data_IF_370675590226
#
_entry.id   IF_370675590226
#
_cell.length_a   1.000
_cell.length_b   1.000
_cell.length_c   1.000
_cell.angle_alpha   90.00
_cell.angle_beta   90.00
_cell.angle_gamma   90.00
#
_symmetry.space_group_name_H-M   'P 1'
#
loop_
_entity.id
_entity.type
_entity.pdbx_description
1 polymer ?
#
# COMPACT_ATOMS: atom_id res chain seq x y z
N UNK A 1 -3.42 8.55 14.49
CA UNK A 1 -2.72 7.16 14.37
C UNK A 1 -1.40 6.97 14.54
N UNK A 2 -0.56 6.81 15.76
CA UNK A 2 0.79 6.54 16.39
C UNK A 2 1.46 6.08 14.86
N UNK A 3 2.57 6.15 14.43
CA UNK A 3 3.41 5.69 13.17
C UNK A 3 3.53 3.92 13.73
N UNK A 4 3.58 3.19 14.73
CA UNK A 4 3.67 2.02 15.01
C UNK A 4 2.12 1.37 14.72
N UNK A 5 1.08 1.84 15.21
CA UNK A 5 -0.27 1.43 14.71
C UNK A 5 -0.54 1.52 12.74
N UNK A 6 0.43 2.97 12.44
CA UNK A 6 -0.48 2.83 10.63
C UNK A 6 0.58 2.08 10.45
N UNK A 7 2.27 1.11 10.73
CA UNK A 7 2.71 0.33 10.40
C UNK A 7 1.94 -0.91 10.29
N UNK A 8 1.27 -1.23 11.51
CA UNK A 8 0.58 -2.46 11.98
C UNK A 8 -0.99 -2.40 11.05
N UNK A 9 -1.07 -1.54 10.40
CA UNK A 9 -2.13 -1.51 9.81
C UNK A 9 -2.15 -1.66 8.58
N UNK A 10 -1.25 -0.81 7.89
CA UNK A 10 -0.84 -1.15 6.20
C UNK A 10 -0.32 -2.73 6.19
N UNK A 11 0.56 -3.26 6.75
CA UNK A 11 0.87 -4.63 7.19
C UNK A 11 -0.35 -5.77 6.94
N UNK A 12 -1.38 -5.44 7.76
CA UNK A 12 -2.56 -6.01 7.82
C UNK A 12 -3.49 -5.93 6.19
N UNK A 13 -3.03 -4.74 5.76
CA UNK A 13 -3.96 -4.70 4.08
C UNK A 13 -2.93 -5.47 3.44
N UNK A 14 -1.35 -5.06 3.38
CA UNK A 14 -1.30 -6.09 2.37
C UNK A 14 -1.12 -7.38 2.59
N UNK A 15 -1.45 -8.11 3.74
CA UNK A 15 -1.67 -9.61 3.46
C UNK A 15 -3.27 -9.73 3.28
N UNK A 16 -3.97 -8.80 3.43
CA UNK A 16 -4.91 -8.47 3.15
C UNK A 16 -5.01 -8.93 1.06
N UNK A 17 -4.40 -8.22 1.02
CA UNK A 17 -4.28 -7.85 -0.47
C UNK A 17 -3.43 -9.12 -1.13
N UNK A 18 -2.10 -9.23 -0.60
CA UNK A 18 -1.86 -10.87 -1.12
C UNK A 18 -2.58 -12.40 -0.95
N UNK A 19 -3.75 -11.93 0.11
CA UNK A 19 -4.74 -13.15 0.50
C UNK A 19 -5.60 -13.47 -1.14
N UNK A 20 -6.02 -12.19 -1.21
CA UNK A 20 -7.29 -12.11 -2.64
C UNK A 20 -6.43 -12.39 -3.60
N UNK A 21 -5.26 -12.07 -3.91
CA UNK A 21 -4.19 -12.55 -4.84
C UNK A 21 -3.65 -13.40 -5.09
N UNK A 22 -4.03 -14.24 -4.16
CA UNK A 22 -3.53 -15.87 -3.99
C UNK A 22 -2.39 -15.65 -4.15
N UNK A 23 -1.23 -14.72 -3.25
CA UNK A 23 0.46 -14.68 -3.27
C UNK A 23 0.45 -14.98 -2.05
N UNK A 24 2.15 -14.67 -1.85
CA UNK A 24 2.44 -15.07 -0.40
C UNK A 24 3.16 -14.03 -0.18
N UNK A 25 3.56 -12.99 0.83
CA UNK A 25 4.01 -12.31 0.99
C UNK A 25 5.82 -12.32 1.65
N UNK A 26 6.60 -11.74 1.14
CA UNK A 26 8.49 -12.05 1.07
C UNK A 26 8.21 -10.99 2.97
N UNK A 27 8.35 -11.58 3.88
CA UNK A 27 8.48 -10.83 5.25
C UNK A 27 10.01 -9.76 4.92
N UNK A 28 10.71 -10.42 4.53
CA UNK A 28 12.58 -10.08 4.76
C UNK A 28 12.73 -8.76 3.37
N UNK A 29 11.25 -8.29 2.94
CA UNK A 29 10.98 -7.25 1.60
C UNK A 29 10.40 -6.35 2.22
N UNK A 30 10.30 -6.32 3.52
CA UNK A 30 9.42 -5.20 4.58
C UNK A 30 9.87 -4.11 4.56
N UNK A 31 9.77 -3.29 3.98
CA UNK A 31 10.27 -1.80 3.70
C UNK A 31 9.29 -0.40 4.04
N UNK A 32 9.29 -0.48 5.49
CA UNK A 32 8.37 0.89 5.96
C UNK A 32 8.94 2.34 5.52
N UNK A 33 8.71 3.07 5.07
CA UNK A 33 8.83 4.60 4.86
C UNK A 33 8.41 5.74 5.28
N UNK A 34 8.46 6.50 6.22
CA UNK A 34 7.90 7.52 7.05
C UNK A 34 8.29 8.30 6.53
N UNK A 35 8.02 9.69 6.07
CA UNK A 35 8.18 11.02 5.96
C UNK A 35 7.24 11.68 6.19
N UNK A 36 8.02 13.64 6.36
CA UNK A 36 7.13 14.70 6.98
C UNK A 36 6.12 14.77 6.04
N UNK A 37 4.69 15.26 6.37
CA UNK A 37 3.91 16.16 5.32
C UNK A 37 4.62 17.30 4.98
N UNK A 38 4.28 17.12 3.72
CA UNK A 38 5.26 18.43 2.64
C UNK A 38 3.84 19.19 2.21
N UNK A 39 3.38 20.53 2.11
CA UNK A 39 2.72 21.12 1.56
C UNK A 39 3.29 21.55 -0.08
N UNK A 40 2.30 22.20 -1.23
CA UNK A 40 2.29 22.24 -2.67
C UNK A 40 3.76 23.06 -2.89
N UNK A 41 4.14 23.38 -2.55
CA UNK A 41 5.73 24.19 -2.53
C UNK A 41 6.10 23.58 -1.10
N UNK A 42 6.22 22.71 -0.20
CA UNK A 42 8.02 21.95 0.31
C UNK A 42 7.78 22.44 1.18
N UNK A 43 6.13 23.13 1.85
CA UNK A 43 5.97 23.73 2.98
C UNK A 43 5.85 22.17 4.69
N UNK A 44 6.97 22.02 5.07
CA UNK A 44 6.74 21.47 6.36
C UNK A 44 6.30 22.37 7.33
N UNK A 45 5.39 21.47 8.31
CA UNK A 45 4.71 22.15 9.29
C UNK A 45 5.39 21.13 10.79
N UNK A 46 5.99 21.68 11.55
CA UNK A 46 6.63 21.20 12.76
C UNK A 46 5.22 20.27 14.02
N UNK A 47 4.12 19.98 13.12
CA UNK A 47 3.18 19.40 14.23
C UNK A 47 2.91 17.70 14.09
N UNK A 48 4.30 17.42 13.91
CA UNK A 48 4.51 15.82 13.89
C UNK A 48 3.91 15.05 13.08
N UNK A 49 2.81 15.50 12.18
CA UNK A 49 2.48 15.12 11.09
C UNK A 49 2.96 14.06 9.74
N UNK A 50 2.97 13.38 9.31
CA UNK A 50 3.79 12.39 8.43
C UNK A 50 2.69 11.56 7.73
N UNK A 51 3.54 11.09 6.22
CA UNK A 51 2.88 9.95 5.61
C UNK A 51 3.68 8.76 5.91
N UNK A 52 3.30 8.01 5.23
CA UNK A 52 4.03 6.11 4.97
C UNK A 52 3.33 5.87 3.47
N UNK A 53 5.00 5.23 3.04
CA UNK A 53 4.63 4.41 2.05
C UNK A 53 5.33 3.02 2.85
N UNK A 54 4.58 2.15 2.86
CA UNK A 54 4.45 0.92 2.96
C UNK A 54 4.64 -0.07 1.77
N UNK A 55 5.94 -0.59 1.75
CA UNK A 55 6.10 -1.32 0.43
C UNK A 55 6.76 -2.84 1.61
N UNK A 56 5.77 -4.14 0.40
CA UNK A 56 6.64 -5.31 0.97
C UNK A 56 6.56 -5.87 -0.88
N UNK A 57 7.11 -7.42 -1.04
CA UNK A 57 6.66 -8.20 -2.18
C UNK A 57 6.63 -9.58 -1.85
N UNK A 58 6.47 -10.02 -2.83
CA UNK A 58 5.64 -11.69 -3.11
C UNK A 58 6.84 -11.69 -4.39
N UNK A 59 7.48 -13.24 -4.27
CA UNK A 59 8.06 -13.93 -5.00
C UNK A 59 7.40 -14.57 -5.96
N UNK A 60 6.87 -14.40 -7.13
CA UNK A 60 5.81 -15.08 -7.99
C UNK A 60 6.47 -15.20 -9.76
N UNK A 61 6.37 -15.90 -10.00
CA UNK A 61 6.69 -16.39 -11.76
C UNK A 61 6.12 -14.71 -12.15
N UNK A 62 7.00 -14.14 -13.32
CA UNK A 62 6.22 -13.25 -14.22
C UNK A 62 5.20 -13.34 -14.90
N UNK A 63 4.64 -14.57 -15.30
CA UNK A 63 3.40 -15.10 -15.79
C UNK A 63 1.90 -15.05 -15.22
N UNK A 64 2.08 -15.34 -14.06
CA UNK A 64 1.62 -15.19 -12.84
C UNK A 64 1.15 -13.77 -12.18
N UNK A 65 1.97 -12.62 -12.72
CA UNK A 65 1.07 -11.28 -11.91
C UNK A 65 -0.04 -10.95 -12.71
N UNK A 66 -0.37 -11.13 -13.62
CA UNK A 66 -1.39 -10.74 -14.17
C UNK A 66 -2.39 -11.58 -13.57
N UNK A 67 -2.64 -12.62 -13.78
CA UNK A 67 -3.49 -13.38 -12.58
C UNK A 67 -3.84 -12.97 -11.27
N UNK A 68 -2.10 -12.32 -10.55
CA UNK A 68 -2.81 -11.35 -9.32
C UNK A 68 -3.61 -10.69 -9.32
N UNK A 69 -2.80 -9.49 -10.05
CA UNK A 69 -3.76 -8.32 -9.78
C UNK A 69 -5.54 -8.30 -10.79
N UNK A 70 -5.75 -9.18 -11.54
CA UNK A 70 -7.33 -9.41 -12.09
C UNK A 70 -7.86 -10.18 -10.75
N UNK A 71 -7.69 -11.14 -10.17
CA UNK A 71 -8.21 -11.70 -8.46
C UNK A 71 -8.79 -10.54 -7.32
N UNK A 72 -7.45 -9.91 -7.73
CA UNK A 72 -7.52 -8.60 -6.51
C UNK A 72 -8.41 -7.71 -7.04
N UNK A 73 -8.41 -7.17 -8.53
CA UNK A 73 -9.49 -6.06 -8.23
C UNK A 73 -10.83 -5.50 -8.13
N UNK A 74 -11.78 -7.37 -8.16
CA UNK A 74 -12.63 -7.00 -8.34
C UNK A 74 -13.27 -7.14 -6.39
N UNK A 75 -11.71 -7.98 -6.10
CA UNK A 75 -12.18 -7.60 -4.08
C UNK A 75 -12.17 -6.03 -3.54
N UNK A 76 -11.03 -5.57 -4.29
CA UNK A 76 -11.00 -4.42 -3.69
C UNK A 76 -12.23 -3.29 -4.26
N UNK A 77 -12.77 -3.87 -5.48
CA UNK A 77 -14.22 -2.97 -5.52
C UNK A 77 -15.18 -3.30 -4.37
N UNK A 78 -15.24 -4.43 -4.45
CA UNK A 78 -16.28 -4.75 -3.49
C UNK A 78 -16.24 -4.73 -2.28
N UNK A 79 -15.26 -4.04 -1.70
CA UNK A 79 -14.28 -2.95 -0.33
C UNK A 79 -14.42 -1.85 -0.23
N UNK A 80 -15.20 -1.54 -1.61
CA UNK A 80 -15.65 0.39 -1.46
C UNK A 80 -13.89 1.01 -2.17
N UNK A 81 -12.95 0.18 -2.88
CA UNK A 81 -12.26 1.33 -3.52
C UNK A 81 -12.75 1.18 -4.93
N UNK A 82 -12.26 2.12 -5.50
CA UNK A 82 -11.88 2.59 -6.64
C UNK A 82 -10.71 2.59 -7.37
N UNK A 83 -10.42 1.54 -8.40
CA UNK A 83 -9.65 1.12 -9.09
C UNK A 83 -9.32 2.11 -10.14
N UNK A 84 -8.44 3.22 -10.51
CA UNK A 84 -8.06 4.42 -10.79
C UNK A 84 -7.07 3.85 -11.99
N UNK A 85 -6.32 2.87 -12.22
CA UNK A 85 -5.64 2.10 -13.10
C UNK A 85 -5.29 0.85 -13.10
N UNK A 86 -5.59 0.18 -14.17
CA UNK A 86 -4.82 -1.55 -14.46
C UNK A 86 -4.57 -1.55 -15.22
N UNK A 87 -3.35 -2.71 -15.51
CA UNK A 87 -2.87 -3.32 -16.40
C UNK A 87 -2.46 -4.32 -15.93
N UNK A 88 -2.32 -5.20 -17.31
CA UNK A 88 -1.95 -6.76 -17.08
C UNK A 88 -0.55 -6.67 -18.01
N UNK A 89 -0.48 -6.52 -18.90
CA UNK A 89 0.68 -6.42 -20.19
C UNK A 89 1.00 -5.12 -21.00
N UNK A 90 2.20 -5.09 -21.28
CA UNK A 90 2.71 -3.95 -21.96
C UNK A 90 3.69 -4.71 -22.78
N UNK A 91 3.51 -4.40 -24.06
CA UNK A 91 4.20 -4.43 -25.34
C UNK A 91 3.63 -6.22 -25.32
N UNK A 92 2.85 -6.73 -24.98
CA UNK A 92 2.91 -8.21 -25.39
C UNK A 92 3.36 -9.13 -24.11
N UNK A 93 4.10 -8.18 -23.04
CA UNK A 93 5.25 -9.21 -21.84
C UNK A 93 3.99 -8.77 -20.73
N UNK A 94 3.95 -9.82 -20.16
CA UNK A 94 3.16 -9.77 -18.57
C UNK A 94 3.98 -8.49 -17.71
N UNK A 95 3.42 -7.47 -17.54
CA UNK A 95 3.14 -6.18 -16.35
C UNK A 95 2.33 -5.78 -15.65
N UNK A 96 2.39 -6.21 -14.60
CA UNK A 96 1.04 -6.23 -14.27
C UNK A 96 1.24 -4.85 -13.26
N UNK A 97 -0.16 -4.13 -13.39
CA UNK A 97 -0.44 -2.68 -12.81
C UNK A 97 -1.61 -2.44 -11.78
N UNK A 98 -1.80 -2.49 -10.80
CA UNK A 98 -3.02 -2.05 -10.27
C UNK A 98 -3.34 -0.41 -8.91
N UNK A 99 -3.26 -0.15 -9.65
CA UNK A 99 -3.61 1.45 -8.69
C UNK A 99 -4.98 1.55 -8.24
N UNK A 100 -5.36 1.62 -6.73
CA UNK A 100 -6.80 2.05 -6.31
C UNK A 100 -6.44 3.23 -5.41
N UNK A 101 -7.61 3.55 -4.72
CA UNK A 101 -8.60 4.81 -3.96
C UNK A 101 -9.17 3.96 -3.00
N UNK A 102 -9.06 4.06 -1.70
CA UNK A 102 -10.83 3.56 -0.80
C UNK A 102 -11.22 4.96 -0.84
N UNK A 103 -12.67 4.68 -1.07
CA UNK A 103 -13.83 5.85 -1.49
C UNK A 103 -13.87 6.49 0.24
N UNK A 104 -13.66 6.11 1.33
CA UNK A 104 -13.95 6.59 2.71
C UNK A 104 -12.04 6.94 2.56
N UNK A 105 -11.45 6.38 2.48
CA UNK A 105 -10.13 6.43 3.24
C UNK A 105 -9.60 7.37 2.68
N UNK A 106 -8.20 7.71 3.61
CA UNK A 106 -7.33 8.32 3.21
C UNK A 106 -6.18 7.70 2.77
N UNK A 107 -6.23 6.69 1.97
CA UNK A 107 -4.65 5.66 1.56
C UNK A 107 -5.10 5.73 0.24
N UNK A 108 -4.16 5.06 -0.12
CA UNK A 108 -3.99 4.34 -2.11
C UNK A 108 -3.21 3.25 -1.56
N UNK A 109 -3.73 2.91 -2.53
CA UNK A 109 -2.89 1.37 -3.02
C UNK A 109 -1.97 1.01 -4.03
N UNK A 110 -1.10 0.15 -4.32
CA UNK A 110 -0.65 -0.06 -5.46
C UNK A 110 -0.28 -1.40 -5.48
N UNK A 111 -0.54 -2.09 -6.34
CA UNK A 111 0.43 -4.22 -6.68
C UNK A 111 0.61 -3.83 -8.11
N UNK A 112 2.00 -4.04 -8.40
CA UNK A 112 2.85 -3.82 -9.32
C UNK A 112 4.10 -4.94 -9.83
N UNK A 113 4.35 -5.59 -11.11
CA UNK A 113 5.74 -6.03 -11.20
C UNK A 113 6.70 -4.88 -10.81
N UNK A 114 7.67 -5.10 -10.23
CA UNK A 114 8.86 -4.26 -9.99
C UNK A 114 9.86 -4.54 -9.25
N UNK A 115 11.14 -4.24 -9.18
CA UNK A 115 11.79 -4.94 -8.18
C UNK A 115 12.62 -5.86 -8.80
N UNK A 116 12.76 -6.57 -9.52
CA UNK A 116 13.29 -8.04 -10.60
C UNK A 116 12.57 -8.78 -11.10
N UNK A 117 12.46 -9.39 -11.95
CA UNK A 117 11.86 -10.00 -13.00
C UNK A 117 10.39 -11.07 -12.29
N UNK A 118 10.87 -11.46 -11.08
CA UNK A 118 9.73 -12.63 -10.49
C UNK A 118 8.92 -11.90 -9.16
N UNK A 119 9.00 -10.33 -8.90
CA UNK A 119 8.30 -9.60 -7.98
C UNK A 119 7.45 -8.57 -8.47
N UNK A 120 6.41 -9.40 -7.07
CA UNK A 120 5.10 -8.06 -7.30
C UNK A 120 5.26 -7.55 -6.23
N UNK A 121 4.86 -6.52 -6.60
CA UNK A 121 5.00 -5.75 -4.68
C UNK A 121 4.09 -4.81 -4.82
N UNK A 122 3.74 -4.85 -3.07
CA UNK A 122 2.52 -4.45 -2.71
C UNK A 122 2.26 -3.34 -1.52
N UNK A 123 2.04 -2.06 -2.24
CA UNK A 123 2.30 -0.68 -1.14
C UNK A 123 1.21 -0.33 -1.40
N UNK A 124 1.18 0.44 0.28
CA UNK A 124 0.40 1.39 0.83
C UNK A 124 0.95 2.95 1.07
N UNK A 125 0.26 3.66 0.49
CA UNK A 125 0.66 4.77 0.59
C UNK A 125 -0.43 5.43 1.17
N UNK A 126 -0.80 6.46 2.86
CA UNK A 126 -0.85 7.39 3.44
C UNK A 126 -1.04 8.57 3.15
N UNK A 127 -2.06 9.31 2.34
CA UNK A 127 -2.36 11.04 3.07
C UNK A 127 -1.69 11.63 4.17
N UNK A 128 -1.44 12.36 4.38
CA UNK A 128 -0.95 13.34 5.72
C UNK A 128 -1.70 12.57 6.55
N UNK A 129 -1.02 11.85 7.57
CA UNK A 129 -1.99 12.03 9.32
C UNK A 129 -1.16 12.74 10.14
N UNK A 130 -2.20 12.82 11.16
CA UNK A 130 -1.78 13.52 12.42
C UNK A 130 -1.70 12.50 13.04
N UNK A 131 -0.06 12.49 13.98
CA UNK A 131 0.05 11.40 14.99
C UNK A 131 -1.59 11.98 16.32
N UNK A 132 -1.68 10.21 16.82
CA UNK A 132 -2.84 10.84 17.57
C UNK A 132 -1.58 10.92 19.27
N UNK A 133 -2.43 12.17 19.51
CA UNK A 133 -1.78 12.63 20.74
C UNK A 133 -2.25 11.80 22.09
N UNK A 134 -1.30 10.79 22.04
CA UNK A 134 -1.46 10.04 23.44
C UNK A 134 -0.90 10.56 24.60
N UNK A 135 -2.29 12.17 25.21
CA UNK A 135 -2.00 12.34 26.32
C UNK A 135 -2.51 11.72 27.15
N UNK A 136 -2.57 10.08 27.50
CA UNK A 136 -3.14 9.83 28.10
C UNK A 136 -2.56 10.33 29.65
N UNK A 137 -3.08 11.13 30.17
CA UNK A 137 -3.41 11.51 31.77
C UNK A 137 -3.03 10.71 32.69
N UNK A 138 -1.88 10.62 33.35
CA UNK A 138 -1.99 10.24 34.86
C UNK A 138 -3.25 10.74 35.40
N UNK A 139 -4.07 9.62 35.74
CA UNK A 139 -5.49 10.40 36.81
C UNK A 139 -5.39 9.46 37.76
N UNK A 140 -4.96 9.98 38.75
CA UNK A 140 -5.84 9.70 40.49
C UNK A 140 -5.00 8.60 41.35
#
# INVERSE_FOLDING_TARGET
MAKADTQVWAQKMTEYMAQAAGVTLNKDSVNPFFSNCEGKNGEVVEDGRYTLAYHVASTVPLAEHPGAVRKLKPVLEQDGFTVTSYRETVNGRPEALLYAKHNEGRYFINVSTGGGPDRLTFTINTRCLMPSSVSSTAQH
#
